data_IF_653526000305
#
_entry.id   IF_653526000305
#
_cell.length_a   1.000
_cell.length_b   1.000
_cell.length_c   1.000
_cell.angle_alpha   90.00
_cell.angle_beta   90.00
_cell.angle_gamma   90.00
#
_symmetry.space_group_name_H-M   'P 1'
#
loop_
_entity.id
_entity.type
_entity.pdbx_description
1 polymer ?
#
# COMPACT_ATOMS: atom_id res chain seq x y z
N UNK A 1 5.22 4.80 23.10
CA UNK A 1 5.23 3.27 23.10
C UNK A 1 6.39 2.54 22.70
N UNK A 2 7.08 3.09 21.93
CA UNK A 2 8.74 3.49 21.77
C UNK A 2 9.78 3.20 23.19
N UNK A 3 9.06 3.88 24.04
CA UNK A 3 10.06 3.71 25.41
C UNK A 3 9.76 2.63 26.34
N UNK A 4 8.54 1.98 26.01
CA UNK A 4 8.50 0.53 26.63
C UNK A 4 8.91 -0.25 26.23
N UNK A 5 8.68 -0.74 24.79
CA UNK A 5 9.00 -1.68 24.20
C UNK A 5 10.53 -1.68 23.55
N UNK A 6 11.22 -1.02 23.57
CA UNK A 6 12.40 -0.66 23.43
C UNK A 6 13.64 -0.27 24.37
N UNK A 7 12.59 -0.33 25.81
CA UNK A 7 13.64 -0.44 26.80
C UNK A 7 14.29 -1.56 27.35
N UNK A 8 15.62 -1.28 27.01
CA UNK A 8 16.77 -2.03 27.38
C UNK A 8 16.79 -2.76 28.34
N UNK A 9 16.76 -3.90 28.47
CA UNK A 9 16.66 -4.77 30.60
C UNK A 9 18.23 -4.55 30.77
N UNK A 10 17.82 -4.22 32.45
CA UNK A 10 18.72 -3.98 33.65
C UNK A 10 19.42 -5.73 33.25
N UNK A 11 20.94 -5.32 33.59
CA UNK A 11 21.69 -6.17 33.77
C UNK A 11 22.20 -7.36 34.99
N UNK A 12 22.14 -6.26 35.63
CA UNK A 12 22.22 -6.60 37.25
C UNK A 12 21.50 -5.75 38.20
N UNK A 13 21.42 -6.12 39.40
CA UNK A 13 20.93 -5.34 40.44
C UNK A 13 21.45 -4.74 40.98
N UNK A 14 20.72 -3.34 40.93
CA UNK A 14 21.29 -1.57 41.03
C UNK A 14 20.29 -1.23 41.65
N UNK A 15 20.35 -0.17 42.38
CA UNK A 15 19.19 0.93 43.08
C UNK A 15 19.14 2.26 42.03
N UNK A 16 20.15 2.26 41.29
CA UNK A 16 20.06 3.37 40.23
C UNK A 16 19.29 3.11 39.11
N UNK A 17 19.14 1.40 38.69
CA UNK A 17 18.92 1.10 37.83
C UNK A 17 17.32 0.59 37.77
N UNK A 18 17.05 -0.01 38.55
CA UNK A 18 15.84 0.47 39.45
C UNK A 18 14.99 1.65 39.74
N UNK A 19 15.68 2.64 39.85
CA UNK A 19 15.18 4.13 40.12
C UNK A 19 14.72 4.18 38.12
N UNK A 20 15.67 4.34 37.33
CA UNK A 20 15.23 4.65 36.01
C UNK A 20 14.52 4.21 35.42
N UNK A 21 14.20 2.88 35.66
CA UNK A 21 13.10 1.61 35.53
C UNK A 21 11.68 2.19 36.04
N UNK A 22 11.51 2.73 37.48
CA UNK A 22 10.59 3.59 37.74
C UNK A 22 10.44 5.17 36.90
N UNK A 23 11.44 5.83 37.03
CA UNK A 23 11.44 6.76 36.16
C UNK A 23 11.00 7.26 34.58
N UNK A 24 11.30 6.00 33.46
CA UNK A 24 10.92 5.95 32.57
C UNK A 24 10.30 4.91 32.41
N UNK A 25 9.67 3.73 32.60
CA UNK A 25 9.22 2.56 31.96
C UNK A 25 7.70 2.85 32.65
N UNK A 26 7.67 2.97 34.07
CA UNK A 26 6.72 2.97 34.69
C UNK A 26 5.86 4.61 34.53
N UNK A 27 6.68 5.61 33.84
CA UNK A 27 5.89 6.98 33.26
C UNK A 27 5.18 6.35 31.95
N UNK A 28 5.66 5.83 31.13
CA UNK A 28 5.59 5.63 30.25
C UNK A 28 4.08 4.14 30.03
N UNK A 29 4.58 3.72 30.46
CA UNK A 29 2.88 2.77 31.26
C UNK A 29 2.05 3.84 31.60
N UNK A 30 1.90 4.56 32.57
CA UNK A 30 0.92 5.69 33.18
C UNK A 30 0.26 6.79 32.04
N UNK A 31 1.76 7.23 31.25
CA UNK A 31 1.39 8.10 30.11
C UNK A 31 -0.06 7.20 29.44
N UNK A 32 0.39 5.88 28.62
CA UNK A 32 -0.27 4.84 27.76
C UNK A 32 -1.35 4.48 28.79
N UNK A 33 -1.79 4.55 29.45
CA UNK A 33 -2.82 4.13 30.44
C UNK A 33 -3.60 5.38 30.24
N UNK A 34 -3.40 6.94 30.68
CA UNK A 34 -4.02 8.00 30.24
C UNK A 34 -4.68 8.36 29.03
N UNK A 35 -4.37 7.62 28.06
CA UNK A 35 -5.25 7.82 26.85
C UNK A 35 -6.38 7.33 26.80
N UNK A 36 -7.05 6.48 27.81
CA UNK A 36 -8.41 5.85 27.92
C UNK A 36 -8.80 5.18 26.88
N UNK A 37 -7.90 4.48 26.09
CA UNK A 37 -8.25 3.47 25.03
C UNK A 37 -9.39 2.69 25.47
N UNK A 38 -10.47 2.94 24.39
CA UNK A 38 -11.20 1.72 24.67
C UNK A 38 -10.88 0.11 24.96
N UNK A 39 -9.71 -0.35 24.24
CA UNK A 39 -9.44 -1.61 24.01
C UNK A 39 -7.54 -0.91 24.54
N UNK A 40 -7.27 -1.01 25.39
CA UNK A 40 -5.57 -0.74 25.14
C UNK A 40 -4.69 -2.02 24.98
N UNK A 41 -5.43 -3.26 25.46
CA UNK A 41 -4.74 -4.52 24.95
C UNK A 41 -4.87 -4.78 23.04
N UNK A 42 -6.05 -4.44 22.81
CA UNK A 42 -5.76 -4.57 21.20
C UNK A 42 -4.83 -3.38 20.58
N UNK A 43 -4.75 -2.68 21.27
CA UNK A 43 -3.66 -1.37 20.47
C UNK A 43 -2.49 -2.01 20.90
N UNK A 44 -1.80 -2.37 21.87
CA UNK A 44 -0.78 -2.83 22.88
C UNK A 44 -0.06 -3.71 21.26
N UNK A 45 -1.12 -5.02 21.04
CA UNK A 45 -1.26 -5.86 20.10
C UNK A 45 -1.10 -5.25 18.58
N UNK A 46 -1.91 -4.45 18.69
CA UNK A 46 -1.54 -4.05 17.18
C UNK A 46 -0.39 -3.01 16.73
N UNK A 47 -0.15 -2.50 17.57
CA UNK A 47 1.54 -1.56 17.64
C UNK A 47 2.37 -2.79 17.51
N UNK A 48 2.67 -3.28 18.46
CA UNK A 48 3.16 -4.77 18.33
C UNK A 48 3.35 -5.36 16.70
N UNK A 49 2.19 -5.84 16.38
CA UNK A 49 2.61 -6.21 15.12
C UNK A 49 2.45 -5.26 13.99
N UNK A 50 2.30 -3.95 13.71
CA UNK A 50 2.99 -3.35 12.52
C UNK A 50 4.57 -2.97 12.84
N UNK A 51 4.95 -3.09 14.07
CA UNK A 51 6.50 -2.46 14.26
C UNK A 51 7.36 -3.74 14.09
N UNK A 52 6.68 -5.01 13.70
CA UNK A 52 6.93 -5.97 12.83
C UNK A 52 7.30 -6.42 11.34
N UNK A 53 6.56 -5.77 11.19
CA UNK A 53 6.18 -5.86 9.32
C UNK A 53 6.81 -4.72 8.41
N UNK A 54 6.97 -5.16 7.59
CA UNK A 54 8.01 -4.24 6.31
C UNK A 54 7.34 -2.92 5.86
N UNK A 55 8.14 -1.59 6.22
CA UNK A 55 7.44 -0.18 6.19
C UNK A 55 6.66 -0.67 4.95
N UNK A 56 6.87 -1.16 3.39
CA UNK A 56 5.43 -1.27 2.13
C UNK A 56 4.58 -1.82 2.64
N UNK A 57 4.54 -3.21 3.52
CA UNK A 57 3.34 -3.60 3.87
C UNK A 57 2.44 -2.77 4.83
N UNK A 58 3.17 -2.01 6.00
CA UNK A 58 2.67 -1.35 6.96
C UNK A 58 2.14 0.26 6.16
N UNK A 59 2.36 0.88 5.34
CA UNK A 59 1.93 1.75 4.30
C UNK A 59 0.69 1.76 3.43
N UNK A 60 0.97 0.22 2.69
CA UNK A 60 -0.48 -0.35 2.58
C UNK A 60 -1.71 -0.88 3.22
N UNK A 61 -1.16 -0.76 4.64
CA UNK A 61 -2.11 -1.27 5.56
C UNK A 61 -2.83 0.69 5.89
N UNK A 62 -2.33 1.46 5.89
CA UNK A 62 -2.24 2.57 6.56
C UNK A 62 -3.51 3.37 5.34
N UNK A 63 -3.01 3.27 4.19
CA UNK A 63 -3.60 3.31 2.79
C UNK A 63 -4.80 2.69 3.07
N UNK A 64 -4.74 1.68 3.23
CA UNK A 64 -6.50 0.59 3.20
C UNK A 64 -7.28 1.08 4.53
N UNK A 65 -7.20 1.80 5.50
CA UNK A 65 -7.58 2.21 6.94
C UNK A 65 -7.84 3.92 7.06
N UNK A 66 -7.12 4.39 5.83
CA UNK A 66 -7.51 5.98 6.15
C UNK A 66 -8.30 6.84 6.80
N UNK A 67 -9.38 6.12 6.84
CA UNK A 67 -11.00 6.70 6.98
C UNK A 67 -12.09 5.89 8.80
N UNK A 68 -10.46 5.05 9.31
CA UNK A 68 -11.03 4.40 10.50
C UNK A 68 -10.36 4.95 11.49
N UNK A 69 -11.52 4.96 12.53
CA UNK A 69 -11.10 6.07 13.64
C UNK A 69 -10.05 4.97 14.39
N UNK A 70 -9.53 4.04 14.57
CA UNK A 70 -8.59 2.91 15.14
C UNK A 70 -8.83 1.64 14.86
N UNK A 71 -7.62 1.14 13.65
CA UNK A 71 -7.82 -0.15 13.35
C UNK A 71 -7.54 -1.07 14.38
N UNK A 72 -8.33 -2.51 14.44
CA UNK A 72 -7.71 -3.07 15.64
C UNK A 72 -7.14 -4.30 15.34
N UNK A 73 -6.51 -5.03 15.76
CA UNK A 73 -5.42 -6.13 15.56
C UNK A 73 -5.99 -7.29 15.00
N UNK A 74 -7.13 -7.58 14.67
CA UNK A 74 -7.80 -8.46 13.44
C UNK A 74 -8.12 -7.80 12.70
N UNK A 75 -8.32 -6.27 12.06
CA UNK A 75 -7.81 -5.69 10.90
C UNK A 75 -6.41 -6.17 10.61
N UNK A 76 -5.31 -5.52 11.13
CA UNK A 76 -3.94 -5.74 10.75
C UNK A 76 -4.33 -7.71 10.08
N UNK A 77 -4.41 -8.68 10.70
CA UNK A 77 -3.97 -10.19 10.74
C UNK A 77 -5.10 -9.96 9.35
N UNK A 78 -5.92 -9.92 8.99
CA UNK A 78 -6.88 -9.50 7.87
C UNK A 78 -6.22 -9.06 6.49
N UNK A 79 -5.51 -7.80 7.08
CA UNK A 79 -5.02 -7.18 5.73
C UNK A 79 -3.89 -8.22 5.11
N UNK A 80 -2.70 -8.64 6.25
CA UNK A 80 -1.68 -9.37 6.17
C UNK A 80 -1.76 -10.62 5.66
N UNK A 81 -2.95 -11.12 6.15
CA UNK A 81 -3.45 -12.52 5.24
C UNK A 81 -3.71 -12.13 3.21
N UNK A 82 -4.66 -11.08 3.41
CA UNK A 82 -4.59 -10.99 1.76
C UNK A 82 -3.30 -10.64 1.12
N UNK A 83 -2.66 -9.74 1.94
CA UNK A 83 -1.20 -9.15 1.00
C UNK A 83 -0.67 -10.52 0.20
N UNK A 84 -0.56 -11.19 1.92
CA UNK A 84 0.39 -12.77 1.20
C UNK A 84 -0.27 -13.54 0.92
N UNK A 85 -1.75 -13.41 0.12
CA UNK A 85 -2.33 -14.32 -0.80
C UNK A 85 -2.29 -13.44 -2.16
N UNK A 86 -2.29 -12.08 -2.50
CA UNK A 86 -1.97 -11.37 -3.14
C UNK A 86 -0.42 -11.44 -3.91
N UNK A 87 0.98 -11.34 -3.01
CA UNK A 87 1.94 -11.78 -3.54
C UNK A 87 2.55 -13.27 -3.89
N UNK A 88 1.59 -14.19 -3.41
CA UNK A 88 2.07 -15.50 -3.55
C UNK A 88 0.84 -15.87 -5.55
N UNK A 89 0.22 -14.77 -5.32
CA UNK A 89 -0.76 -15.20 -6.98
C UNK A 89 0.22 -14.39 -8.15
N UNK A 90 0.62 -13.48 -7.73
CA UNK A 90 1.55 -12.58 -8.39
C UNK A 90 3.05 -13.34 -8.53
N UNK A 91 3.60 -14.42 -7.84
CA UNK A 91 4.73 -15.15 -8.23
C UNK A 91 4.07 -16.21 -9.07
N UNK A 92 2.99 -16.83 -9.40
CA UNK A 92 2.60 -17.72 -10.06
C UNK A 92 1.68 -17.77 -11.14
N UNK A 93 1.95 -16.06 -12.08
CA UNK A 93 2.36 -15.80 -13.18
C UNK A 93 3.75 -16.27 -13.80
N UNK A 94 4.05 -16.95 -14.41
CA UNK A 94 5.33 -17.19 -15.58
C UNK A 94 5.00 -15.84 -16.38
N UNK A 95 5.40 -14.87 -16.31
CA UNK A 95 5.75 -14.27 -17.25
C UNK A 95 6.63 -14.87 -17.99
N UNK A 96 6.00 -15.44 -19.52
CA UNK A 96 6.80 -15.71 -20.23
C UNK A 96 7.60 -14.45 -21.13
N UNK A 97 8.63 -14.28 -20.45
CA UNK A 97 9.23 -13.37 -21.17
C UNK A 97 9.70 -13.79 -22.70
N UNK A 98 9.01 -13.91 -23.61
CA UNK A 98 9.20 -14.12 -25.17
C UNK A 98 10.63 -13.60 -25.85
N UNK A 99 11.88 -13.98 -25.64
CA UNK A 99 12.52 -13.65 -26.50
C UNK A 99 12.44 -12.77 -27.76
N UNK A 100 12.09 -11.46 -28.25
CA UNK A 100 12.04 -11.35 -29.42
C UNK A 100 13.64 -11.01 -29.90
N UNK A 101 14.45 -12.56 -30.15
CA UNK A 101 14.94 -12.07 -31.14
C UNK A 101 15.06 -11.32 -32.51
N UNK A 102 15.61 -10.30 -32.90
CA UNK A 102 15.40 -9.47 -34.15
C UNK A 102 15.75 -10.18 -35.91
N UNK A 103 14.19 -10.20 -36.12
CA UNK A 103 14.34 -10.33 -37.18
C UNK A 103 13.22 -9.31 -37.99
N UNK A 104 14.01 -8.20 -38.28
CA UNK A 104 13.66 -7.29 -39.61
C UNK A 104 12.37 -7.55 -40.15
N UNK A 105 11.20 -6.21 -40.03
CA UNK A 105 9.56 -6.42 -41.02
C UNK A 105 9.10 -5.61 -40.59
N UNK A 106 9.64 -4.23 -40.89
CA UNK A 106 8.37 -3.13 -41.04
C UNK A 106 7.20 -3.30 -41.47
N UNK A 107 6.33 -2.81 -40.95
CA UNK A 107 4.73 -2.42 -41.10
C UNK A 107 4.19 -1.95 -39.84
N UNK A 108 4.05 -1.00 -40.28
CA UNK A 108 2.75 0.06 -39.46
C UNK A 108 1.70 -0.33 -39.76
N UNK A 109 0.86 -1.10 -38.58
CA UNK A 109 -0.49 -1.81 -38.79
C UNK A 109 -1.38 -0.44 -38.82
N UNK A 110 -1.45 0.72 -40.12
CA UNK A 110 -2.49 1.42 -40.04
C UNK A 110 -3.73 0.70 -40.85
N UNK A 111 -4.76 0.82 -39.76
CA UNK A 111 -6.23 0.54 -40.62
C UNK A 111 -6.40 1.24 -41.68
N UNK A 112 -6.34 0.31 -42.88
CA UNK A 112 -6.15 1.18 -43.93
C UNK A 112 -8.21 -0.47 -44.37
N UNK A 113 -9.00 0.05 -44.58
CA UNK A 113 -10.32 -0.22 -44.58
C UNK A 113 -10.22 0.00 -46.16
N UNK A 114 -10.71 -1.33 -46.70
CA UNK A 114 -10.75 -1.40 -48.06
C UNK A 114 -12.20 -0.70 -48.79
N UNK A 115 -12.65 0.08 -49.76
CA UNK A 115 -13.40 0.63 -50.27
C UNK A 115 -14.47 -0.43 -50.80
N UNK A 116 -15.60 -0.40 -51.61
CA UNK A 116 -15.97 0.55 -52.84
C UNK A 116 -17.79 1.00 -52.57
N UNK A 117 -18.25 1.20 -53.67
CA UNK A 117 -17.99 2.95 -54.45
C UNK A 117 -19.46 3.42 -54.63
N UNK A 118 -19.55 5.05 -54.49
CA UNK A 118 -20.24 5.95 -55.19
C UNK A 118 -20.15 7.22 -55.04
N UNK A 119 -19.53 7.74 -56.34
CA UNK A 119 -19.28 9.41 -56.60
C UNK A 119 -19.47 10.48 -55.89
N UNK A 120 -18.45 11.44 -56.61
CA UNK A 120 -18.23 12.76 -56.61
C UNK A 120 -18.08 13.83 -55.66
N UNK A 121 -17.27 14.27 -55.92
CA UNK A 121 -16.48 15.75 -55.79
C UNK A 121 -15.97 16.20 -54.98
N UNK A 122 -15.08 16.85 -54.55
CA UNK A 122 -14.02 18.21 -54.14
C UNK A 122 -13.58 18.86 -53.41
N UNK A 123 -12.52 18.58 -52.59
CA UNK A 123 -11.78 19.38 -51.82
C UNK A 123 -11.53 19.91 -50.38
N UNK A 124 -10.59 19.36 -50.06
CA UNK A 124 -9.59 19.59 -48.35
C UNK A 124 -10.22 21.05 -47.81
N UNK A 125 -10.05 21.51 -46.74
CA UNK A 125 -8.72 20.96 -45.40
C UNK A 125 -9.11 20.89 -44.56
N UNK A 126 -8.86 20.14 -43.53
CA UNK A 126 -8.37 19.83 -41.96
C UNK A 126 -8.81 20.28 -40.73
N UNK A 127 -9.32 20.14 -39.72
CA UNK A 127 -9.12 19.98 -38.70
C UNK A 127 -9.93 18.89 -37.69
N UNK A 128 -8.94 17.95 -37.42
CA UNK A 128 -9.72 16.73 -36.52
C UNK A 128 -10.15 17.53 -35.11
N UNK A 129 -11.26 17.43 -34.76
CA UNK A 129 -11.64 17.36 -32.98
C UNK A 129 -11.99 15.51 -32.60
N UNK A 130 -10.82 15.30 -31.97
CA UNK A 130 -11.30 14.16 -30.93
C UNK A 130 -12.20 15.06 -29.82
N UNK A 131 -13.43 14.20 -29.59
CA UNK A 131 -14.40 14.34 -28.58
C UNK A 131 -14.08 13.83 -27.46
N UNK A 132 -13.18 14.40 -26.39
CA UNK A 132 -13.46 13.39 -25.10
C UNK A 132 -15.04 13.15 -24.63
N UNK A 133 -14.82 11.89 -24.20
CA UNK A 133 -16.19 11.35 -23.57
C UNK A 133 -16.92 12.09 -22.20
N UNK A 134 -15.86 12.94 -21.43
CA UNK A 134 -16.32 13.53 -19.95
C UNK A 134 -16.09 15.12 -20.80
N UNK A 135 -15.79 15.63 -21.55
CA UNK A 135 -15.77 17.02 -21.96
C UNK A 135 -16.95 17.91 -21.86
N UNK A 136 -18.50 17.50 -21.46
CA UNK A 136 -19.39 18.06 -21.70
C UNK A 136 -20.39 17.51 -20.78
N UNK A 137 -20.09 17.95 -19.43
CA UNK A 137 -20.89 18.11 -18.33
C UNK A 137 -20.92 19.69 -17.47
N UNK A 138 -20.77 20.96 -17.95
CA UNK A 138 -20.79 22.22 -17.35
C UNK A 138 -22.30 23.35 -17.82
#
# INVERSE_FOLDING_TARGET
>A
MEQIIDFKPLLYEASKGLNIFLEKFDAAVKALKNLKLVDLTDFILGYLALSKLDPATVKLFEISKRNAELPSYEDIITFVKDQSKILSLNKKLPLKSGNLGESVGKISKSFLVNEAPKEENAATTSHTGNSCIYCHKG
#
